data_IF_530387337351
#
_entry.id   IF_530387337351
#
_cell.length_a   1.000
_cell.length_b   1.000
_cell.length_c   1.000
_cell.angle_alpha   90.00
_cell.angle_beta   90.00
_cell.angle_gamma   90.00
#
_symmetry.space_group_name_H-M   'P 1'
#
loop_
_entity.id
_entity.type
_entity.pdbx_description
1 polymer ?
#
# COMPACT_ATOMS: atom_id res chain seq x y z
N UNK A 1 -22.17 2.64 -9.42
CA UNK A 1 -21.39 3.22 -8.81
C UNK A 1 -19.98 3.23 -9.72
N UNK A 2 -19.45 4.34 -9.42
CA UNK A 2 -18.16 4.63 -10.18
C UNK A 2 -17.42 5.00 -9.00
N UNK A 3 -15.74 3.80 -9.58
CA UNK A 3 -14.88 3.77 -8.83
C UNK A 3 -13.40 4.59 -9.59
N UNK A 4 -12.91 4.92 -9.20
CA UNK A 4 -11.20 5.32 -10.18
C UNK A 4 -10.42 4.33 -9.38
N UNK A 5 -9.43 3.98 -10.62
CA UNK A 5 -8.49 2.79 -9.91
C UNK A 5 -6.83 3.72 -10.56
N UNK A 6 -7.42 4.74 -10.89
CA UNK A 6 -6.05 5.74 -10.97
C UNK A 6 -5.81 5.56 -12.17
N UNK A 7 -6.09 4.64 -13.30
CA UNK A 7 -5.66 4.30 -14.23
C UNK A 7 -7.35 4.07 -15.11
N UNK A 8 -8.16 3.82 -14.50
CA UNK A 8 -9.29 3.39 -15.20
C UNK A 8 -10.62 4.20 -14.35
N UNK A 9 -11.69 3.83 -14.65
CA UNK A 9 -12.82 3.99 -14.24
C UNK A 9 -13.78 3.38 -14.37
N UNK A 10 -14.12 2.39 -13.40
CA UNK A 10 -15.09 1.32 -13.33
C UNK A 10 -16.31 1.71 -12.60
N UNK A 11 -17.44 1.14 -13.16
CA UNK A 11 -18.94 1.45 -13.65
C UNK A 11 -19.60 -0.03 -13.08
N UNK A 12 -19.48 -0.09 -12.00
CA UNK A 12 -20.45 -1.70 -11.26
C UNK A 12 -21.69 -1.81 -10.71
N UNK A 13 -22.35 -2.70 -10.91
CA UNK A 13 -23.37 -3.05 -10.42
C UNK A 13 -23.55 -3.17 -8.75
N UNK A 14 -24.51 -3.64 -8.17
CA UNK A 14 -24.35 -3.62 -6.24
C UNK A 14 -23.87 -5.23 -6.25
N UNK A 15 -24.13 -5.89 -6.70
CA UNK A 15 -23.19 -7.31 -6.53
C UNK A 15 -21.83 -7.18 -6.75
N UNK A 16 -21.34 -6.34 -7.16
CA UNK A 16 -19.95 -6.29 -7.76
C UNK A 16 -19.07 -6.09 -6.33
N UNK A 17 -19.93 -5.10 -5.22
CA UNK A 17 -19.24 -4.46 -4.05
C UNK A 17 -18.83 -5.52 -3.13
N UNK A 18 -19.92 -6.37 -2.94
CA UNK A 18 -20.22 -7.92 -2.25
C UNK A 18 -18.57 -8.45 -2.35
N UNK A 19 -18.33 -8.65 -3.62
CA UNK A 19 -17.69 -9.35 -4.27
C UNK A 19 -15.74 -8.93 -3.91
N UNK A 20 -16.01 -7.64 -3.75
CA UNK A 20 -14.69 -6.72 -3.84
C UNK A 20 -14.62 -6.42 -2.41
N UNK A 21 -16.04 -6.37 -1.38
CA UNK A 21 -15.58 -6.45 -0.15
C UNK A 21 -15.22 -8.15 0.07
N UNK A 22 -15.53 -8.88 -0.24
CA UNK A 22 -15.55 -10.38 0.31
C UNK A 22 -13.90 -10.76 -0.47
N UNK A 23 -13.53 -10.28 -1.04
CA UNK A 23 -12.18 -10.84 -1.55
C UNK A 23 -11.20 -9.75 -0.81
N UNK A 24 -11.85 -8.66 -0.44
CA UNK A 24 -10.63 -7.49 0.57
C UNK A 24 -10.31 -8.24 1.91
N UNK A 25 -11.52 -8.52 2.81
CA UNK A 25 -11.79 -9.43 4.13
C UNK A 25 -10.76 -10.46 3.83
N UNK A 26 -11.39 -11.35 3.03
CA UNK A 26 -10.51 -12.80 2.90
C UNK A 26 -8.52 -12.66 3.10
N UNK A 27 -8.47 -11.27 1.88
CA UNK A 27 -6.98 -11.16 1.75
C UNK A 27 -6.55 -10.44 2.89
N UNK A 28 -7.10 -9.92 3.67
CA UNK A 28 -6.44 -9.01 4.95
C UNK A 28 -6.54 -10.34 6.18
N UNK A 29 -7.38 -11.25 6.43
CA UNK A 29 -7.26 -12.00 7.12
C UNK A 29 -6.27 -13.09 6.78
N UNK A 30 -5.98 -12.98 5.77
CA UNK A 30 -4.69 -14.33 5.35
C UNK A 30 -3.60 -13.14 5.30
N UNK A 31 -3.51 -11.80 5.03
CA UNK A 31 -1.98 -11.70 5.63
C UNK A 31 -1.63 -11.48 6.61
N UNK A 32 -2.38 -11.35 7.72
CA UNK A 32 -2.54 -11.04 9.18
C UNK A 32 -2.11 -13.47 9.37
N UNK A 33 -2.51 -13.93 9.13
CA UNK A 33 -2.45 -15.31 9.34
C UNK A 33 -1.09 -15.81 8.81
N UNK A 34 -0.79 -15.85 7.46
CA UNK A 34 0.03 -16.17 6.90
C UNK A 34 1.66 -15.50 6.72
N UNK A 35 1.20 -14.44 6.69
CA UNK A 35 2.68 -13.53 7.02
C UNK A 35 2.84 -13.57 8.45
N UNK A 36 1.97 -13.49 9.69
CA UNK A 36 2.55 -13.45 11.14
C UNK A 36 2.79 -14.61 11.17
N UNK A 37 2.29 -16.29 10.56
CA UNK A 37 3.17 -17.62 11.14
C UNK A 37 4.54 -17.09 10.62
N UNK A 38 4.75 -16.56 9.46
CA UNK A 38 6.49 -16.55 8.77
C UNK A 38 6.74 -15.25 9.62
N UNK A 39 6.54 -14.46 10.74
CA UNK A 39 7.26 -13.41 12.00
C UNK A 39 7.71 -12.79 10.43
N UNK A 40 6.57 -11.91 9.26
CA UNK A 40 7.15 -11.23 8.56
C UNK A 40 6.13 -10.02 9.08
N UNK A 41 6.51 -9.00 9.38
CA UNK A 41 5.88 -7.92 9.65
C UNK A 41 4.70 -7.19 9.12
N UNK A 42 3.64 -7.46 10.10
CA UNK A 42 2.33 -7.17 9.13
C UNK A 42 1.66 -5.52 10.15
N UNK A 43 1.58 -4.62 9.37
CA UNK A 43 1.10 -3.44 9.24
C UNK A 43 -0.70 -3.73 9.20
N UNK A 44 -1.31 -2.88 9.98
CA UNK A 44 -3.37 -3.17 9.86
C UNK A 44 -3.39 -1.66 9.39
N UNK A 45 -3.53 -1.52 8.00
CA UNK A 45 -4.10 -0.43 7.55
C UNK A 45 -5.82 -0.41 7.80
N UNK A 46 -6.16 -1.56 7.42
CA UNK A 46 -7.76 -1.55 7.38
C UNK A 46 -8.36 -1.07 8.63
N UNK A 47 -7.85 -1.38 9.82
CA UNK A 47 -8.63 -1.40 11.20
C UNK A 47 -8.21 0.02 11.35
N UNK A 48 -7.88 0.74 10.81
CA UNK A 48 -7.28 1.86 11.21
C UNK A 48 -8.22 3.16 10.06
N UNK A 49 -8.65 2.88 8.84
CA UNK A 49 -9.24 3.33 8.08
C UNK A 49 -10.70 3.09 8.01
N UNK A 50 -11.24 2.64 8.56
CA UNK A 50 -12.54 2.43 8.72
C UNK A 50 -13.28 3.68 9.08
N UNK A 51 -15.09 4.13 8.58
CA UNK A 51 -15.17 4.82 9.31
C UNK A 51 -16.50 4.84 10.49
N UNK A 52 -16.44 5.74 11.20
CA UNK A 52 -17.03 5.23 13.14
C UNK A 52 -18.11 4.35 12.97
N UNK A 53 -18.96 4.92 11.87
CA UNK A 53 -20.45 4.14 11.71
C UNK A 53 -20.11 2.99 11.31
N UNK A 54 -19.35 3.10 10.02
CA UNK A 54 -19.23 1.62 8.97
C UNK A 54 -17.80 1.28 8.71
N UNK A 55 -17.09 0.81 9.80
CA UNK A 55 -15.90 0.30 9.83
C UNK A 55 -15.48 -0.76 9.00
N UNK A 56 -16.02 -1.14 7.60
CA UNK A 56 -15.75 -1.47 6.85
C UNK A 56 -15.97 -0.98 5.49
N UNK A 57 -15.85 0.26 5.54
CA UNK A 57 -16.14 1.76 4.92
C UNK A 57 -15.25 2.64 4.58
N UNK A 58 -14.21 3.47 3.76
CA UNK A 58 -13.37 4.23 3.74
C UNK A 58 -14.26 5.71 4.36
N UNK A 59 -13.02 5.81 5.96
CA UNK A 59 -13.99 6.81 6.23
C UNK A 59 -13.69 8.14 5.39
N UNK A 60 -14.12 9.11 5.16
CA UNK A 60 -14.56 10.05 4.23
C UNK A 60 -13.64 11.15 4.69
N UNK A 61 -13.59 11.35 6.04
CA UNK A 61 -12.22 12.35 6.28
C UNK A 61 -10.95 11.98 5.96
N UNK A 62 -10.36 10.61 5.34
CA UNK A 62 -9.24 10.48 4.39
C UNK A 62 -9.40 10.27 3.03
N UNK A 63 -11.08 9.89 2.87
CA UNK A 63 -11.19 10.15 0.93
C UNK A 63 -11.11 11.15 0.16
N UNK A 64 -10.90 10.90 -0.70
CA UNK A 64 -10.97 12.38 -2.12
C UNK A 64 -12.42 12.47 -2.62
N UNK A 65 -13.03 10.79 -2.05
CA UNK A 65 -14.81 11.00 -2.84
C UNK A 65 -14.79 10.19 -3.98
N UNK A 66 -14.09 9.56 -4.74
CA UNK A 66 -13.83 8.71 -5.58
C UNK A 66 -14.44 7.56 -5.32
N UNK A 67 -14.55 6.86 -3.84
CA UNK A 67 -14.93 5.87 -3.30
C UNK A 67 -13.40 5.01 -2.81
N UNK A 68 -12.13 5.08 -3.84
CA UNK A 68 -10.94 4.45 -3.75
C UNK A 68 -9.64 5.14 -2.49
N UNK A 69 -9.72 6.27 -3.09
CA UNK A 69 -8.29 7.23 -3.24
C UNK A 69 -8.41 8.44 -1.89
N UNK A 70 -7.19 7.94 -1.50
CA UNK A 70 -6.63 8.62 -0.43
C UNK A 70 -6.39 10.23 -0.36
N UNK A 71 -6.78 11.25 0.19
CA UNK A 71 -6.84 12.94 0.24
C UNK A 71 -5.51 13.14 1.25
N UNK A 72 -4.89 14.16 1.36
CA UNK A 72 -3.47 14.54 1.86
C UNK A 72 -3.29 13.79 3.46
N UNK A 73 -4.85 13.99 4.31
CA UNK A 73 -5.02 13.90 5.59
C UNK A 73 -4.64 12.07 5.63
N UNK A 74 -5.29 11.54 4.93
CA UNK A 74 -5.35 9.83 4.33
C UNK A 74 -3.89 9.56 3.99
N UNK A 75 -3.41 10.37 3.26
CA UNK A 75 -1.79 9.64 3.19
C UNK A 75 -0.66 9.93 4.53
N UNK A 76 -0.92 10.98 5.05
CA UNK A 76 -0.45 11.17 6.47
C UNK A 76 -0.62 10.18 7.51
N UNK A 77 -2.24 9.79 7.67
CA UNK A 77 -2.60 9.20 8.49
C UNK A 77 -2.03 7.58 8.03
N UNK A 78 -1.51 7.28 7.22
CA UNK A 78 -1.35 5.94 6.47
C UNK A 78 0.74 5.51 6.34
N UNK A 79 1.06 6.70 6.49
CA UNK A 79 2.51 6.87 7.38
C UNK A 79 2.33 6.72 8.91
N UNK A 80 1.54 7.64 9.55
CA UNK A 80 1.42 7.50 11.15
C UNK A 80 1.38 5.84 11.52
N UNK A 81 0.12 5.34 11.04
CA UNK A 81 -0.02 3.86 11.34
C UNK A 81 0.81 3.12 11.27
N UNK A 82 1.94 3.11 10.14
CA UNK A 82 3.11 2.00 9.40
C UNK A 82 4.22 2.76 10.80
N UNK A 83 4.20 3.74 11.11
CA UNK A 83 5.46 4.38 12.02
C UNK A 83 5.15 3.61 13.26
N UNK A 84 3.58 4.10 14.14
CA UNK A 84 3.11 3.62 14.87
C UNK A 84 2.80 2.12 15.58
N UNK A 85 2.92 1.56 14.28
CA UNK A 85 3.11 -0.02 14.25
C UNK A 85 4.08 -0.47 14.18
N UNK A 86 4.91 -0.60 13.71
CA UNK A 86 5.71 -0.88 12.74
C UNK A 86 7.37 0.37 13.48
N UNK A 87 7.80 1.12 12.54
CA UNK A 87 8.87 2.21 11.87
C UNK A 87 9.15 2.35 13.51
N UNK A 88 8.80 2.60 14.10
CA UNK A 88 9.20 3.67 15.73
C UNK A 88 9.65 2.70 16.79
N UNK A 89 9.91 1.79 16.36
CA UNK A 89 10.24 0.76 17.42
C UNK A 89 11.38 -0.07 16.68
N UNK A 90 11.42 0.00 15.28
CA UNK A 90 12.57 -0.68 14.66
C UNK A 90 13.37 0.67 14.51
N UNK A 91 15.06 0.22 15.17
CA UNK A 91 16.19 1.59 14.84
C UNK A 91 16.92 1.09 13.50
N UNK A 92 17.10 -0.23 13.36
CA UNK A 92 17.88 -0.77 12.37
C UNK A 92 17.78 -0.77 11.12
N UNK A 93 17.36 0.63 11.07
CA UNK A 93 17.26 0.28 8.90
C UNK A 93 18.18 1.44 8.80
N UNK A 94 18.27 1.92 7.75
CA UNK A 94 18.21 3.27 6.28
C UNK A 94 18.08 3.44 5.19
N UNK A 95 17.52 2.49 4.63
CA UNK A 95 16.80 2.42 2.81
C UNK A 95 15.45 1.31 2.92
N UNK A 96 14.68 2.46 2.78
CA UNK A 96 13.15 1.31 2.85
C UNK A 96 12.61 1.59 1.11
N UNK A 97 12.39 0.42 0.52
CA UNK A 97 11.83 0.81 -0.34
C UNK A 97 9.36 0.61 -0.42
N UNK A 98 9.26 1.62 -0.76
CA UNK A 98 8.10 1.69 -0.78
C UNK A 98 7.77 0.74 -2.17
N UNK A 99 7.08 -0.24 -2.14
CA UNK A 99 6.61 -1.09 -3.38
C UNK A 99 4.88 -0.67 -3.49
N UNK A 100 4.11 -0.02 -3.91
CA UNK A 100 2.88 -0.38 -4.57
C UNK A 100 1.73 -0.11 -5.44
N UNK A 101 0.75 0.63 -5.30
CA UNK A 101 -0.02 0.85 -6.23
C UNK A 101 -0.32 2.67 -6.33
N UNK A 102 -1.31 3.11 -6.54
CA UNK A 102 -1.75 4.61 -6.04
C UNK A 102 -1.55 4.95 -4.95
N UNK A 103 -2.19 4.00 -4.06
CA UNK A 103 -2.03 4.68 -2.55
C UNK A 103 -0.78 5.20 -2.39
N UNK A 104 0.37 3.90 -2.40
CA UNK A 104 1.71 4.04 -2.82
C UNK A 104 2.06 5.28 -3.36
N UNK A 105 2.15 5.89 -4.54
CA UNK A 105 1.91 6.58 -5.00
C UNK A 105 1.64 7.94 -4.64
N UNK A 106 0.92 8.29 -4.34
CA UNK A 106 0.30 9.35 -3.72
C UNK A 106 -1.08 10.07 -4.33
N UNK A 107 -1.19 9.13 -5.53
CA UNK A 107 -2.31 9.66 -6.70
C UNK A 107 -3.99 9.87 -5.61
N UNK A 108 -4.53 10.51 -6.34
CA UNK A 108 -4.25 12.02 -6.91
C UNK A 108 -3.54 13.13 -6.24
N UNK A 109 -3.06 13.28 -4.96
CA UNK A 109 -2.69 13.88 -4.57
C UNK A 109 -1.41 14.73 -4.56
N UNK A 110 -0.46 13.73 -5.09
CA UNK A 110 0.90 14.23 -5.56
C UNK A 110 1.39 14.58 -6.28
N UNK A 111 2.41 15.65 -6.64
CA UNK A 111 2.40 16.83 -7.31
C UNK A 111 3.92 16.66 -8.02
N UNK A 112 4.53 15.59 -7.19
CA UNK A 112 5.80 15.43 -7.95
C UNK A 112 6.84 13.81 -8.16
N UNK A 113 5.26 13.27 -9.10
CA UNK A 113 5.25 11.92 -9.68
C UNK A 113 6.54 11.68 -10.60
N UNK A 114 7.35 12.58 -11.28
CA UNK A 114 8.44 12.68 -11.50
C UNK A 114 9.56 12.07 -11.01
N UNK A 115 9.56 12.23 -9.56
CA UNK A 115 10.73 12.01 -8.53
C UNK A 115 10.32 10.79 -8.23
N UNK A 116 9.61 9.84 -8.95
CA UNK A 116 9.35 8.81 -8.32
C UNK A 116 10.64 7.54 -8.42
N UNK A 117 10.78 6.99 -7.64
CA UNK A 117 12.17 6.05 -7.74
C UNK A 117 13.06 6.79 -7.19
N UNK A 118 13.22 7.76 -6.89
CA UNK A 118 14.18 8.48 -6.27
C UNK A 118 14.25 8.43 -4.70
N UNK A 119 14.88 8.85 -3.67
CA UNK A 119 14.89 8.87 -2.53
C UNK A 119 14.24 10.05 -2.10
N UNK A 120 13.77 9.91 -1.17
CA UNK A 120 12.31 11.04 -0.82
C UNK A 120 13.51 12.13 0.15
N UNK A 121 13.32 13.54 -0.91
CA UNK A 121 13.65 14.71 -0.51
C UNK A 121 12.93 15.59 0.32
N UNK A 122 12.99 16.13 1.89
CA UNK A 122 12.08 16.41 2.61
C UNK A 122 11.92 17.80 2.60
N UNK A 123 12.18 18.48 1.30
CA UNK A 123 12.74 19.78 1.46
C UNK A 123 12.07 19.68 -0.39
N UNK A 124 12.26 19.33 -1.15
CA UNK A 124 11.97 18.84 -2.23
C UNK A 124 10.38 18.20 -3.33
N UNK A 125 10.10 17.25 -2.12
CA UNK A 125 9.41 16.22 -2.33
C UNK A 125 8.14 16.86 -1.82
N UNK A 126 6.65 16.31 -2.11
CA UNK A 126 5.60 17.04 -1.83
C UNK A 126 5.17 15.75 -0.50
N UNK A 127 4.32 16.73 0.67
CA UNK A 127 3.80 15.79 1.46
C UNK A 127 2.93 14.90 1.23
N UNK A 128 2.72 14.81 0.25
CA UNK A 128 1.00 13.76 -0.21
C UNK A 128 0.93 12.66 -0.62
N UNK A 129 2.29 11.77 -0.03
CA UNK A 129 2.77 10.86 -0.02
C UNK A 129 3.16 10.38 1.36
N UNK A 130 2.98 8.96 2.04
CA UNK A 130 3.03 8.73 3.23
C UNK A 130 4.67 8.23 3.03
N UNK A 131 5.37 7.98 2.02
CA UNK A 131 6.73 8.18 2.59
C UNK A 131 7.40 9.06 2.63
N UNK A 132 6.73 10.43 1.89
CA UNK A 132 7.65 11.45 2.95
C UNK A 132 7.49 11.74 4.24
N UNK A 133 6.39 11.20 4.75
CA UNK A 133 5.84 11.49 6.68
C UNK A 133 6.80 10.38 7.14
N UNK A 134 6.86 9.23 6.45
CA UNK A 134 7.83 8.31 7.26
C UNK A 134 8.99 8.74 7.35
N UNK A 135 10.04 9.33 6.06
CA UNK A 135 11.22 9.79 6.05
C UNK A 135 11.66 10.80 7.02
N UNK A 136 10.40 12.03 7.22
CA UNK A 136 10.50 13.06 8.41
C UNK A 136 10.56 12.54 9.47
N UNK A 137 9.87 11.17 9.83
CA UNK A 137 9.98 11.02 11.58
C UNK A 137 10.71 10.01 12.05
N UNK A 138 11.27 9.20 10.66
CA UNK A 138 11.91 8.34 11.06
C UNK A 138 13.53 8.78 10.88
N UNK A 139 13.98 10.12 10.37
CA UNK A 139 14.87 10.41 9.83
C UNK A 139 15.89 9.88 9.65
N UNK A 140 14.86 8.39 8.18
CA UNK A 140 15.63 7.35 7.56
C UNK A 140 15.51 7.72 5.78
N UNK A 141 15.54 7.32 5.06
CA UNK A 141 15.39 6.86 3.50
C UNK A 141 14.10 6.07 3.08
N UNK A 142 13.65 6.93 2.36
CA UNK A 142 12.43 5.95 2.03
C UNK A 142 12.61 6.60 0.29
N UNK A 143 12.05 5.57 -0.49
CA UNK A 143 11.95 5.31 -1.80
C UNK A 143 10.52 5.25 -2.18
N UNK A 144 9.95 5.96 -2.88
CA UNK A 144 8.62 5.53 -3.23
C UNK A 144 8.69 4.81 -4.96
N UNK A 145 7.87 3.79 -4.67
CA UNK A 145 7.88 2.84 -5.81
C UNK A 145 6.38 2.32 -6.03
N UNK A 146 5.43 3.29 -5.93
CA UNK A 146 4.27 3.21 -6.29
C UNK A 146 3.80 3.52 -7.69
N UNK A 147 3.30 2.61 -8.32
CA UNK A 147 2.69 3.02 -9.32
C UNK A 147 1.20 2.59 -9.97
N UNK A 148 0.37 3.55 -9.64
CA UNK A 148 -0.96 4.03 -9.74
C UNK A 148 -1.88 2.61 -10.94
N UNK A 149 -2.92 1.82 -10.64
CA UNK A 149 -3.41 0.67 -11.30
C UNK A 149 -2.69 -0.56 -10.99
N UNK A 150 -1.25 -0.77 -10.63
CA UNK A 150 -0.60 -2.17 -10.32
C UNK A 150 -1.46 -2.93 -9.30
N UNK A 151 -1.69 -4.44 -9.41
CA UNK A 151 -2.25 -5.64 -8.96
C UNK A 151 -0.45 -5.95 -7.98
N UNK A 152 -1.01 -6.80 -7.55
CA UNK A 152 0.50 -7.29 -7.42
C UNK A 152 1.12 -8.23 -7.82
N UNK A 153 0.52 -8.73 -9.11
CA UNK A 153 1.64 -9.37 -10.60
C UNK A 153 2.49 -8.22 -10.97
N UNK A 154 1.38 -7.12 -11.21
CA UNK A 154 2.52 -5.97 -11.46
C UNK A 154 3.65 -5.26 -10.89
N UNK A 155 3.41 -5.26 -9.15
CA UNK A 155 4.33 -5.22 -8.43
C UNK A 155 5.49 -6.43 -8.36
N UNK A 156 5.16 -7.84 -8.80
CA UNK A 156 6.21 -8.87 -8.70
C UNK A 156 6.36 -8.73 -9.88
N UNK A 157 6.85 -8.08 -11.14
CA UNK A 157 7.12 -8.01 -12.40
C UNK A 157 8.58 -6.96 -12.37
N UNK A 158 7.93 -6.24 -11.79
CA UNK A 158 9.18 -5.04 -11.49
C UNK A 158 9.44 -4.90 -10.65
N UNK A 159 9.72 -6.16 -9.41
CA UNK A 159 10.48 -6.21 -8.18
C UNK A 159 12.14 -5.84 -7.93
N UNK A 160 12.48 -6.45 -9.27
CA UNK A 160 13.84 -6.62 -9.10
C UNK A 160 14.68 -4.77 -9.14
N UNK A 161 13.71 -4.26 -10.39
CA UNK A 161 13.82 -2.92 -10.91
C UNK A 161 13.71 -1.98 -9.95
N UNK A 162 12.78 -2.30 -9.23
CA UNK A 162 12.26 -1.18 -8.13
C UNK A 162 12.92 -1.69 -6.82
N UNK A 163 13.12 -2.75 -6.30
CA UNK A 163 13.25 -2.95 -4.72
C UNK A 163 15.15 -3.51 -4.98
N UNK A 164 15.37 -4.60 -5.68
CA UNK A 164 16.19 -5.09 -5.43
C UNK A 164 17.56 -4.40 -5.50
N UNK A 165 17.63 -3.49 -6.67
CA UNK A 165 18.70 -2.56 -7.13
C UNK A 165 19.11 -1.46 -6.52
N UNK A 166 17.98 -1.25 -5.31
CA UNK A 166 18.52 -0.07 -4.20
C UNK A 166 18.74 -0.50 -2.86
N UNK A 167 19.25 -2.11 -3.01
CA UNK A 167 19.82 -2.81 -1.67
C UNK A 167 18.97 -2.09 -0.55
N UNK A 168 17.67 -2.25 0.14
CA UNK A 168 17.28 -1.62 0.77
C UNK A 168 17.27 -3.02 1.99
N UNK A 169 17.02 -2.00 3.11
CA UNK A 169 17.10 -2.98 4.57
C UNK A 169 15.78 -3.54 4.35
N UNK A 170 14.60 -2.53 4.08
CA UNK A 170 13.00 -2.72 4.22
C UNK A 170 12.50 -2.30 3.32
N UNK A 171 11.26 -3.61 2.39
CA UNK A 171 10.34 -3.22 1.70
C UNK A 171 9.12 -3.38 2.43
N UNK A 172 8.24 -1.90 2.33
CA UNK A 172 6.82 -1.98 2.43
C UNK A 172 5.91 -2.10 0.86
N UNK A 173 5.13 -2.97 1.25
CA UNK A 173 4.51 -3.98 0.13
C UNK A 173 3.09 -3.33 0.52
N UNK A 174 2.82 -2.80 -0.49
CA UNK A 174 1.29 -2.04 0.17
C UNK A 174 0.32 -2.43 -1.37
N UNK A 175 -1.38 -2.87 -1.26
CA UNK A 175 -1.73 -2.95 -2.57
C UNK A 175 -2.94 -4.62 -2.58
N UNK A 176 -3.24 -4.66 -3.72
CA UNK A 176 -4.13 -5.08 -3.41
C UNK A 176 -5.99 -4.93 -3.78
N UNK A 177 -5.62 -3.56 -3.74
CA UNK A 177 -7.57 -3.28 -3.86
C UNK A 177 -7.62 -3.08 -5.85
N UNK A 178 -6.64 -3.00 -6.64
CA UNK A 178 -6.49 -2.98 -7.96
C UNK A 178 -7.07 -4.65 -8.28
N UNK A 179 -6.49 -5.80 -7.83
CA UNK A 179 -6.57 -7.22 -7.80
C UNK A 179 -8.50 -7.24 -7.35
N UNK A 180 -8.68 -6.92 -6.68
CA UNK A 180 -9.94 -6.81 -6.21
C UNK A 180 -11.35 -6.55 -7.08
N UNK A 181 -10.50 -5.06 -7.20
CA UNK A 181 -11.38 -4.19 -8.61
C UNK A 181 -11.20 -4.78 -10.16
N UNK A 182 -10.03 -5.44 -10.19
CA UNK A 182 -10.20 -6.24 -11.71
C UNK A 182 -10.75 -7.40 -11.29
N UNK A 183 -11.18 -8.23 -10.41
CA UNK A 183 -11.80 -9.46 -10.01
C UNK A 183 -10.39 -10.47 -10.38
N UNK A 184 -9.14 -9.90 -9.83
CA UNK A 184 -8.21 -11.26 -10.40
C UNK A 184 -8.67 -12.25 -9.40
N UNK A 185 -8.58 -13.38 -9.83
CA UNK A 185 -8.60 -14.87 -8.87
C UNK A 185 -8.05 -14.60 -7.28
N UNK A 186 -8.17 -14.93 -5.99
CA UNK A 186 -7.97 -15.01 -5.30
C UNK A 186 -6.40 -15.89 -4.95
N UNK A 187 -6.28 -16.92 -5.01
CA UNK A 187 -5.37 -17.51 -5.47
C UNK A 187 -4.09 -16.83 -6.17
N UNK A 188 -4.62 -16.56 -7.59
CA UNK A 188 -3.42 -15.77 -7.92
C UNK A 188 -2.29 -14.14 -7.30
N UNK A 189 -3.65 -13.21 -6.80
CA UNK A 189 -3.22 -12.41 -6.11
C UNK A 189 -2.60 -12.59 -4.98
N UNK A 190 -2.79 -13.78 -3.92
CA UNK A 190 -2.15 -14.26 -2.91
C UNK A 190 -0.68 -14.90 -3.28
N UNK A 191 -0.80 -15.22 -4.62
CA UNK A 191 0.53 -15.77 -4.28
C UNK A 191 1.58 -15.33 -4.93
N UNK A 192 0.88 -14.43 -5.85
CA UNK A 192 2.16 -13.21 -6.46
C UNK A 192 2.45 -12.44 -5.16
N UNK A 193 1.56 -11.92 -4.14
CA UNK A 193 2.25 -11.37 -2.92
C UNK A 193 2.68 -12.24 -1.86
N UNK A 194 2.75 -13.69 -1.77
CA UNK A 194 3.82 -14.10 -1.09
C UNK A 194 5.11 -14.10 -1.93
N UNK A 195 5.06 -14.37 -3.28
CA UNK A 195 6.13 -14.12 -3.95
C UNK A 195 6.97 -13.06 -4.21
N UNK A 196 6.44 -11.64 -3.32
CA UNK A 196 6.91 -10.79 -3.54
C UNK A 196 7.88 -10.78 -2.20
N UNK A 197 6.83 -11.35 -1.18
CA UNK A 197 7.65 -11.75 0.33
C UNK A 197 9.11 -12.19 0.45
N UNK A 198 8.50 -13.54 -0.33
CA UNK A 198 9.93 -14.33 -0.53
C UNK A 198 11.07 -14.02 -1.18
N UNK A 199 11.08 -13.33 -2.04
CA UNK A 199 12.05 -12.26 -2.89
C UNK A 199 12.76 -11.50 -2.14
N UNK A 200 11.74 -10.77 -1.19
CA UNK A 200 12.51 -9.72 -0.42
C UNK A 200 13.23 -10.54 0.71
N UNK A 201 12.94 -11.61 1.52
CA UNK A 201 13.78 -12.74 1.93
C UNK A 201 14.80 -13.31 1.27
N UNK A 202 14.50 -13.71 -0.14
CA UNK A 202 15.96 -14.45 -0.40
C UNK A 202 16.99 -13.39 -0.69
N UNK A 203 16.59 -11.92 -0.95
CA UNK A 203 17.34 -11.30 -1.26
C UNK A 203 17.97 -10.19 0.03
N UNK A 204 17.62 -11.07 1.74
CA UNK A 204 17.75 -10.07 2.77
C UNK A 204 17.17 -9.06 3.41
N UNK A 205 16.31 -8.95 2.11
CA UNK A 205 15.18 -7.38 2.66
C UNK A 205 14.00 -7.96 3.66
N UNK A 206 13.95 -7.13 4.66
CA UNK A 206 13.02 -7.15 5.24
C UNK A 206 11.55 -6.89 4.68
N UNK A 207 10.46 -7.69 4.52
CA UNK A 207 9.24 -7.25 4.30
C UNK A 207 8.76 -6.68 5.05
N UNK A 208 7.63 -5.75 4.85
CA UNK A 208 6.82 -5.10 5.98
C UNK A 208 5.48 -5.15 5.19
N UNK A 209 4.41 -5.72 4.86
CA UNK A 209 3.26 -6.03 4.27
C UNK A 209 2.18 -5.48 4.81
N UNK A 210 1.39 -4.62 4.19
CA UNK A 210 0.08 -4.45 4.75
C UNK A 210 -1.06 -4.37 4.21
N UNK A 211 -2.68 -4.17 5.50
CA UNK A 211 -3.52 -4.68 4.69
C UNK A 211 -3.78 -3.74 3.56
N UNK A 212 -4.69 -4.36 2.94
CA UNK A 212 -5.95 -3.78 1.60
C UNK A 212 -6.78 -2.43 2.57
N UNK A 213 -6.56 -1.08 2.48
CA UNK A 213 -7.60 -0.42 3.14
C UNK A 213 -8.73 -1.02 2.54
N UNK A 214 -10.12 0.03 3.14
CA UNK A 214 -11.53 0.01 2.92
C UNK A 214 -11.39 0.55 1.74
N UNK A 215 -13.07 0.35 1.03
CA UNK A 215 -13.07 1.27 -0.04
C UNK A 215 -14.61 2.17 0.51
N UNK A 216 -14.55 3.12 -0.34
CA UNK A 216 -16.22 3.58 -0.16
C UNK A 216 -17.30 3.37 -0.27
N UNK A 217 -17.71 2.24 -0.38
CA UNK A 217 -18.65 1.93 -1.38
C UNK A 217 -19.61 0.81 -0.69
#
# INVERSE_FOLDING_TARGET
MEINTGTRKIVTPDSFRSKVSSFIDKMNETIRTEFGKMSVPVVDLHSHFGSPDRSDLLDPRYAIGDNAHLNIEGQKKMARVMNEEYFRECDDFDLVVCLGDSHTQGWPVRTDTSRNGEVIDIELDSPHQYPFWLSKWTGRSFINRGIAGNTYYGMLNRFNNDVVRHFPDHCIVQGGTNDALLGTPFHESFSDLKNIVDLCLENEITPVVCTIIPLGF
#
